data_IF_555254650158
#
_entry.id   IF_555254650158
#
_cell.length_a   1.000
_cell.length_b   1.000
_cell.length_c   1.000
_cell.angle_alpha   90.00
_cell.angle_beta   90.00
_cell.angle_gamma   90.00
#
_symmetry.space_group_name_H-M   'P 1'
#
loop_
_entity.id
_entity.type
_entity.pdbx_description
1 polymer ?
#
# COMPACT_ATOMS: atom_id res chain seq x y z
N UNK A 1 -23.26 5.38 -27.74
CA UNK A 1 -22.51 4.20 -26.19
C UNK A 1 -23.24 5.64 -25.25
N UNK A 2 -23.40 5.18 -24.21
CA UNK A 2 -23.53 5.98 -23.21
C UNK A 2 -22.68 5.98 -22.35
N UNK A 3 -21.71 6.96 -22.31
CA UNK A 3 -20.32 7.19 -21.61
C UNK A 3 -20.74 7.68 -20.41
N UNK A 4 -20.01 7.12 -19.36
CA UNK A 4 -20.11 7.46 -18.01
C UNK A 4 -18.47 7.63 -17.34
N UNK A 5 -18.33 8.45 -16.95
CA UNK A 5 -17.26 8.83 -16.58
C UNK A 5 -15.80 8.69 -17.51
N UNK A 6 -16.12 8.52 -18.66
CA UNK A 6 -15.15 8.09 -19.61
C UNK A 6 -15.30 6.21 -19.52
N UNK A 7 -15.76 6.14 -19.21
CA UNK A 7 -16.20 4.70 -19.78
C UNK A 7 -17.33 4.23 -20.55
N UNK A 8 -16.95 3.69 -22.05
CA UNK A 8 -18.00 2.87 -22.89
C UNK A 8 -18.42 2.00 -22.35
N UNK A 9 -20.01 1.14 -22.16
CA UNK A 9 -20.65 -0.12 -22.26
C UNK A 9 -20.55 -0.61 -23.53
N UNK A 10 -19.89 -2.23 -23.07
CA UNK A 10 -19.30 -3.14 -24.22
C UNK A 10 -20.50 -4.17 -23.36
N UNK A 11 -20.83 -5.16 -24.77
CA UNK A 11 -21.41 -5.77 -24.90
C UNK A 11 -20.35 -7.15 -24.90
N UNK A 12 -20.41 -7.98 -24.31
CA UNK A 12 -19.62 -8.76 -23.86
C UNK A 12 -19.96 -10.41 -23.77
N UNK A 13 -19.96 -11.43 -24.99
CA UNK A 13 -20.69 -12.55 -24.85
C UNK A 13 -20.28 -13.41 -24.87
N UNK A 14 -18.53 -13.46 -25.26
CA UNK A 14 -17.65 -14.75 -25.52
C UNK A 14 -17.29 -14.73 -24.11
N UNK A 15 -17.17 -14.19 -22.71
CA UNK A 15 -17.49 -14.45 -21.14
C UNK A 15 -18.55 -14.57 -20.63
N UNK A 16 -19.17 -15.82 -20.61
CA UNK A 16 -20.40 -15.83 -20.21
C UNK A 16 -21.31 -15.70 -18.85
N UNK A 17 -22.28 -14.83 -18.80
CA UNK A 17 -22.98 -14.19 -17.78
C UNK A 17 -22.50 -12.87 -16.75
N UNK A 18 -21.29 -12.27 -17.77
CA UNK A 18 -21.20 -10.73 -17.92
C UNK A 18 -22.86 -10.27 -17.60
N UNK A 19 -22.92 -9.58 -16.66
CA UNK A 19 -24.34 -8.65 -16.99
C UNK A 19 -24.37 -7.58 -17.74
N UNK A 20 -23.26 -6.75 -16.40
CA UNK A 20 -23.02 -4.94 -17.21
C UNK A 20 -21.42 -5.47 -17.40
N UNK A 21 -20.71 -4.60 -18.64
CA UNK A 21 -19.32 -4.29 -18.63
C UNK A 21 -18.98 -3.02 -19.29
N UNK A 22 -18.26 -1.89 -18.45
CA UNK A 22 -17.62 -0.98 -18.80
C UNK A 22 -16.62 -0.76 -18.98
N UNK A 23 -16.06 -0.27 -20.22
CA UNK A 23 -14.49 -0.19 -20.12
C UNK A 23 -14.36 1.25 -20.51
N UNK A 24 -12.85 1.82 -19.73
CA UNK A 24 -12.18 3.38 -19.81
C UNK A 24 -11.04 2.50 -20.77
N UNK A 25 -11.00 2.86 -22.41
CA UNK A 25 -9.59 2.13 -22.85
C UNK A 25 -8.69 2.34 -23.08
N UNK A 26 -8.42 4.63 -22.12
CA UNK A 26 -7.25 5.68 -21.81
C UNK A 26 -6.77 4.80 -20.93
N UNK A 27 -7.27 4.06 -19.64
CA UNK A 27 -6.97 4.22 -18.83
C UNK A 27 -6.87 2.61 -18.27
N UNK A 28 -6.88 1.99 -19.49
CA UNK A 28 -7.00 0.25 -19.35
C UNK A 28 -7.89 -0.18 -18.31
N UNK A 29 -8.58 0.39 -17.66
CA UNK A 29 -9.94 0.03 -16.73
C UNK A 29 -11.39 -0.79 -17.17
N UNK A 30 -11.71 -1.58 -16.88
CA UNK A 30 -13.03 -2.67 -16.98
C UNK A 30 -13.65 -2.90 -15.64
N UNK A 31 -14.45 -2.46 -15.60
CA UNK A 31 -15.72 -2.51 -14.64
C UNK A 31 -16.80 -3.67 -15.35
N UNK A 32 -17.10 -4.75 -14.65
CA UNK A 32 -18.36 -5.66 -14.93
C UNK A 32 -18.85 -6.23 -13.59
N UNK A 33 -20.02 -6.42 -13.67
CA UNK A 33 -21.16 -6.90 -12.79
C UNK A 33 -21.35 -8.11 -13.74
N UNK A 34 -20.93 -9.73 -12.29
CA UNK A 34 -21.04 -10.68 -13.01
C UNK A 34 -22.15 -11.00 -12.23
N UNK A 35 -22.96 -12.69 -12.68
CA UNK A 35 -23.62 -13.65 -11.60
C UNK A 35 -23.11 -13.97 -10.57
N UNK A 36 -23.18 -14.68 -9.76
CA UNK A 36 -22.92 -14.98 -8.70
C UNK A 36 -22.21 -16.72 -9.12
N UNK A 37 -23.51 -17.28 -9.96
CA UNK A 37 -22.49 -19.03 -10.58
C UNK A 37 -21.31 -18.56 -11.27
N UNK A 38 -20.64 -17.43 -11.68
CA UNK A 38 -19.57 -17.87 -12.55
C UNK A 38 -18.57 -17.54 -11.84
N UNK A 39 -18.86 -16.69 -10.31
CA UNK A 39 -17.89 -16.28 -9.41
C UNK A 39 -17.46 -17.59 -8.90
N UNK A 40 -18.25 -18.25 -8.45
CA UNK A 40 -17.82 -19.97 -7.83
C UNK A 40 -16.96 -20.41 -8.07
N UNK A 41 -17.18 -20.73 -9.95
CA UNK A 41 -16.27 -21.15 -10.86
C UNK A 41 -14.89 -20.89 -11.05
N UNK A 42 -14.70 -19.80 -10.39
CA UNK A 42 -13.03 -19.16 -10.39
C UNK A 42 -12.21 -18.69 -8.97
N UNK A 43 -13.49 -18.81 -7.71
CA UNK A 43 -12.70 -18.93 -6.85
C UNK A 43 -12.15 -20.14 -6.22
N UNK A 44 -12.26 -21.57 -7.29
CA UNK A 44 -11.84 -23.05 -6.79
C UNK A 44 -10.11 -22.59 -7.31
N UNK A 45 -10.13 -21.83 -8.52
CA UNK A 45 -8.41 -21.88 -8.94
C UNK A 45 -8.21 -20.62 -8.41
N UNK A 46 -8.35 -19.54 -7.59
CA UNK A 46 -7.84 -18.00 -7.17
C UNK A 46 -6.91 -18.20 -5.78
N UNK A 47 -7.57 -19.47 -5.15
CA UNK A 47 -6.39 -19.23 -3.31
C UNK A 47 -5.68 -20.51 -3.90
N UNK A 48 -4.88 -20.73 -4.73
CA UNK A 48 -3.84 -21.30 -4.52
C UNK A 48 -3.11 -20.08 -5.54
N UNK A 49 -1.64 -19.53 -5.55
CA UNK A 49 -1.15 -18.57 -5.79
C UNK A 49 -0.58 -18.36 -7.50
N UNK A 50 -1.37 -19.42 -8.32
CA UNK A 50 -0.79 -19.29 -9.59
C UNK A 50 -2.11 -18.46 -10.85
N UNK A 51 -1.27 -17.53 -10.90
CA UNK A 51 -2.04 -16.73 -11.99
C UNK A 51 -2.14 -17.73 -13.34
N UNK A 52 -2.87 -18.98 -13.15
CA UNK A 52 -3.00 -19.50 -14.58
C UNK A 52 -3.56 -19.01 -15.77
N UNK A 53 -3.33 -19.84 -16.87
CA UNK A 53 -3.53 -18.68 -18.37
C UNK A 53 -5.15 -18.60 -18.70
N UNK A 54 -5.41 -19.19 -18.42
CA UNK A 54 -7.55 -19.89 -17.35
C UNK A 54 -8.07 -18.51 -16.50
N UNK A 55 -7.52 -17.97 -16.12
CA UNK A 55 -8.34 -17.21 -14.94
C UNK A 55 -9.24 -15.98 -15.79
N UNK A 56 -10.34 -15.51 -15.01
CA UNK A 56 -10.99 -14.34 -15.56
C UNK A 56 -10.37 -13.10 -16.04
N UNK A 57 -9.36 -12.91 -15.35
CA UNK A 57 -8.49 -11.48 -15.74
C UNK A 57 -8.11 -12.36 -17.22
N UNK A 58 -7.05 -12.87 -17.22
CA UNK A 58 -6.58 -13.36 -18.31
C UNK A 58 -7.21 -13.07 -20.02
N UNK A 59 -8.67 -13.64 -19.80
CA UNK A 59 -9.74 -13.60 -20.26
C UNK A 59 -10.62 -12.19 -20.58
N UNK A 60 -10.47 -11.34 -19.91
CA UNK A 60 -10.66 -9.99 -20.15
C UNK A 60 -9.07 -9.11 -20.53
N UNK A 61 -8.61 -9.41 -20.42
CA UNK A 61 -6.79 -8.96 -20.94
C UNK A 61 -6.64 -9.25 -22.42
N UNK A 62 -6.78 -10.45 -22.69
CA UNK A 62 -6.84 -11.01 -24.19
C UNK A 62 -8.37 -10.27 -24.76
N UNK A 63 -9.34 -9.86 -24.82
CA UNK A 63 -10.29 -9.53 -25.12
C UNK A 63 -10.23 -7.71 -25.41
N UNK A 64 -9.68 -6.96 -24.03
CA UNK A 64 -9.96 -5.92 -24.08
C UNK A 64 -8.55 -4.89 -23.65
N UNK A 65 -7.36 -5.93 -23.43
CA UNK A 65 -6.03 -5.05 -23.56
C UNK A 65 -6.13 -4.31 -21.89
N UNK A 66 -6.64 -4.72 -21.20
CA UNK A 66 -7.03 -4.01 -19.60
C UNK A 66 -6.07 -4.20 -18.86
N UNK A 67 -5.48 -3.38 -18.10
CA UNK A 67 -4.43 -3.26 -16.63
C UNK A 67 -5.08 -3.61 -15.79
N UNK A 68 -6.29 -3.38 -15.14
CA UNK A 68 -7.36 -3.35 -13.89
C UNK A 68 -8.54 -3.43 -14.57
N UNK A 69 -9.10 -4.65 -13.94
CA UNK A 69 -10.60 -5.46 -13.91
C UNK A 69 -11.15 -5.21 -12.15
N UNK A 70 -12.13 -4.44 -11.81
CA UNK A 70 -13.01 -4.87 -11.10
C UNK A 70 -14.24 -5.48 -11.19
N UNK A 71 -14.60 -6.61 -10.94
CA UNK A 71 -15.64 -7.72 -10.87
C UNK A 71 -16.81 -7.30 -9.59
N UNK A 72 -17.75 -7.24 -9.48
CA UNK A 72 -18.75 -7.30 -8.85
C UNK A 72 -20.23 -8.15 -8.73
N UNK A 73 -20.54 -8.53 -7.94
CA UNK A 73 -21.42 -9.42 -7.61
C UNK A 73 -22.14 -9.01 -6.74
N UNK A 74 -23.47 -9.69 -6.43
CA UNK A 74 -24.20 -9.89 -5.20
C UNK A 74 -24.34 -11.17 -4.80
N UNK A 75 -24.31 -11.37 -3.28
CA UNK A 75 -24.61 -12.71 -2.90
C UNK A 75 -25.43 -12.06 -1.74
N UNK A 76 -26.62 -12.46 -1.53
CA UNK A 76 -27.67 -12.52 -0.54
C UNK A 76 -27.36 -11.09 0.03
N UNK A 77 -27.32 -10.63 0.71
CA UNK A 77 -27.24 -9.10 1.75
C UNK A 77 -25.85 -8.25 1.24
N UNK A 78 -24.64 -9.21 1.24
CA UNK A 78 -23.67 -8.42 0.58
C UNK A 78 -23.39 -8.25 -0.82
N UNK A 79 -23.16 -7.01 -1.27
CA UNK A 79 -22.09 -6.50 -2.52
C UNK A 79 -20.57 -7.20 -2.41
N UNK A 80 -20.26 -7.50 -3.54
CA UNK A 80 -18.99 -8.26 -2.89
C UNK A 80 -18.19 -7.82 -4.67
N UNK A 81 -16.64 -7.68 -4.53
CA UNK A 81 -15.56 -7.56 -5.37
C UNK A 81 -14.75 -8.17 -5.03
N UNK A 82 -13.81 -8.10 -6.66
CA UNK A 82 -13.05 -8.75 -6.79
C UNK A 82 -11.54 -7.62 -7.87
N UNK A 83 -10.76 -7.52 -7.26
CA UNK A 83 -9.88 -6.48 -8.35
C UNK A 83 -8.73 -7.30 -8.85
N UNK A 84 -8.43 -6.74 -9.95
CA UNK A 84 -7.20 -7.48 -10.39
C UNK A 84 -5.94 -6.16 -10.55
N UNK A 85 -4.99 -6.12 -10.40
CA UNK A 85 -3.93 -5.52 -11.46
C UNK A 85 -2.81 -5.97 -11.97
N UNK A 86 -2.04 -5.96 -13.18
CA UNK A 86 -1.01 -6.69 -13.56
C UNK A 86 0.17 -5.62 -13.37
N UNK A 87 -0.33 -4.38 -13.09
CA UNK A 87 0.89 -2.95 -12.93
C UNK A 87 1.13 -2.90 -11.37
N UNK A 88 2.42 -2.73 -11.24
CA UNK A 88 3.14 -2.19 -9.44
C UNK A 88 2.69 -0.71 -9.65
N UNK A 89 1.71 -0.09 -10.39
CA UNK A 89 1.50 1.53 -9.96
C UNK A 89 0.55 1.08 -9.44
N UNK A 90 -0.52 0.49 -9.21
CA UNK A 90 -1.91 0.21 -8.30
C UNK A 90 -2.02 -1.50 -7.74
N UNK A 91 -1.16 -1.32 -6.39
CA UNK A 91 -2.10 -2.47 -5.50
C UNK A 91 -3.08 -2.29 -5.31
N UNK A 92 -3.28 -4.03 -5.75
CA UNK A 92 -4.93 -4.57 -5.73
C UNK A 92 -5.68 -4.17 -4.42
N UNK A 93 -4.82 -4.80 -3.53
CA UNK A 93 -5.40 -4.60 -1.58
C UNK A 93 -5.77 -3.06 -1.53
N UNK A 94 -5.02 -1.94 -1.98
CA UNK A 94 -4.42 -0.62 -1.43
C UNK A 94 -6.03 -0.04 -2.53
N UNK A 95 -6.52 -0.57 -3.50
CA UNK A 95 -7.41 -0.04 -4.81
C UNK A 95 -8.87 -0.34 -3.70
N UNK A 96 -8.98 -1.62 -2.97
CA UNK A 96 -9.85 -2.28 -2.62
C UNK A 96 -10.10 -1.57 -1.38
N UNK A 97 -9.26 -0.73 -0.92
CA UNK A 97 -9.37 -0.84 0.51
C UNK A 97 -9.67 1.07 0.29
N UNK A 98 -10.02 1.43 -0.99
CA UNK A 98 -10.12 2.80 -1.52
C UNK A 98 -11.45 3.10 -1.94
N UNK A 99 -12.25 1.63 -2.68
CA UNK A 99 -13.80 1.54 -2.98
C UNK A 99 -14.34 1.38 -1.95
N UNK A 100 -14.37 0.58 -0.94
CA UNK A 100 -15.13 0.03 0.11
C UNK A 100 -14.62 0.60 1.53
N UNK A 101 -13.79 1.36 1.64
CA UNK A 101 -13.21 1.88 2.91
C UNK A 101 -14.39 1.81 4.10
N UNK A 102 -13.48 2.27 5.10
CA UNK A 102 -14.59 1.85 6.65
C UNK A 102 -15.66 0.65 6.57
N UNK A 103 -16.08 0.88 5.87
CA UNK A 103 -17.03 -0.20 6.19
C UNK A 103 -17.16 -1.67 5.68
N UNK A 104 -16.13 -1.53 4.62
CA UNK A 104 -16.03 -3.03 4.07
C UNK A 104 -15.17 -4.39 4.73
N UNK A 105 -14.66 -5.32 4.61
CA UNK A 105 -13.76 -5.72 4.58
C UNK A 105 -12.96 -6.45 2.93
N UNK A 106 -11.69 -6.07 3.64
CA UNK A 106 -10.61 -6.30 2.70
C UNK A 106 -9.70 -7.35 2.87
N UNK A 107 -9.34 -8.09 1.69
CA UNK A 107 -8.22 -9.17 1.54
C UNK A 107 -7.69 -9.01 0.69
N UNK A 108 -6.34 -9.22 0.71
CA UNK A 108 -5.61 -9.54 -0.87
C UNK A 108 -4.25 -9.08 -0.82
N UNK A 109 -3.57 -8.97 -1.73
CA UNK A 109 -1.96 -8.15 -2.08
C UNK A 109 -1.61 -7.38 -3.39
N UNK A 110 -0.55 -7.27 -4.12
CA UNK A 110 -0.65 -5.96 -4.90
C UNK A 110 -1.06 -6.75 -5.84
N UNK A 111 -1.28 -7.78 -6.36
CA UNK A 111 -1.89 -8.27 -7.85
C UNK A 111 -3.72 -8.39 -7.32
N UNK A 112 -3.90 -9.07 -6.68
CA UNK A 112 -5.38 -9.63 -6.27
C UNK A 112 -6.00 -9.02 -5.22
N UNK A 113 -6.98 -8.67 -5.21
CA UNK A 113 -7.83 -7.99 -3.54
C UNK A 113 -9.23 -8.47 -4.15
N UNK A 114 -10.08 -8.89 -2.61
CA UNK A 114 -11.23 -9.53 -2.79
C UNK A 114 -12.16 -7.77 -1.73
N UNK A 115 -12.85 -7.92 -1.87
CA UNK A 115 -14.00 -7.07 -0.76
C UNK A 115 -15.40 -7.41 -1.00
N UNK A 116 -15.72 -7.13 0.18
CA UNK A 116 -17.46 -7.71 0.93
C UNK A 116 -17.96 -6.42 1.58
N UNK A 117 -19.09 -5.66 1.38
CA UNK A 117 -19.94 -5.15 2.32
C UNK A 117 -21.02 -5.55 2.49
N UNK A 118 -22.01 -4.96 3.29
CA UNK A 118 -23.45 -5.03 3.50
C UNK A 118 -24.20 -4.47 2.54
N UNK A 119 -24.83 -4.28 1.65
CA UNK A 119 -25.72 -3.84 0.76
C UNK A 119 -26.37 -2.82 1.60
N UNK A 120 -26.91 -2.97 2.25
CA UNK A 120 -27.50 -1.96 3.66
C UNK A 120 -27.04 -0.48 3.54
N UNK A 121 -24.89 -1.11 4.00
CA UNK A 121 -23.94 -0.15 4.41
C UNK A 121 -23.91 0.50 3.03
N UNK A 122 -24.11 -0.14 2.09
CA UNK A 122 -23.12 0.06 0.72
C UNK A 122 -24.65 0.99 0.09
N UNK A 123 -25.80 1.15 0.44
CA UNK A 123 -26.78 2.31 0.18
C UNK A 123 -26.93 3.28 0.81
N UNK A 124 -26.30 3.31 1.95
CA UNK A 124 -25.76 4.66 2.96
C UNK A 124 -25.26 5.28 2.31
N UNK A 125 -23.89 5.04 2.12
CA UNK A 125 -22.75 4.90 1.68
C UNK A 125 -23.29 5.59 0.02
N UNK A 126 -23.47 5.21 -1.16
CA UNK A 126 -24.71 5.96 -2.47
C UNK A 126 -25.10 7.06 -1.98
N UNK A 127 -25.94 6.78 -1.40
CA UNK A 127 -26.87 7.73 -0.76
C UNK A 127 -26.82 9.21 -0.29
N UNK A 128 -25.31 9.00 0.31
CA UNK A 128 -24.46 10.60 0.49
C UNK A 128 -23.88 11.32 -0.43
N UNK A 129 -23.85 10.38 -1.72
CA UNK A 129 -23.16 10.91 -2.89
C UNK A 129 -24.29 11.36 -3.91
N UNK A 130 -25.72 10.81 -3.60
CA UNK A 130 -26.85 11.11 -4.64
C UNK A 130 -26.67 10.39 -5.37
N UNK A 131 -25.91 8.84 -5.55
CA UNK A 131 -26.15 7.75 -5.88
C UNK A 131 -27.07 6.67 -5.69
N UNK A 132 -28.00 5.96 -7.03
CA UNK A 132 -28.54 4.87 -6.55
C UNK A 132 -27.99 3.27 -7.03
N UNK A 133 -27.27 3.27 -8.06
CA UNK A 133 -26.85 2.43 -8.80
C UNK A 133 -25.03 2.08 -8.44
N UNK A 134 -25.37 1.05 -8.07
CA UNK A 134 -23.56 0.27 -7.37
C UNK A 134 -22.72 0.13 -8.55
N UNK A 135 -23.11 0.17 -9.99
CA UNK A 135 -22.44 0.10 -11.14
C UNK A 135 -21.85 1.64 -11.34
N UNK A 136 -22.91 2.66 -10.96
CA UNK A 136 -22.76 3.99 -11.04
C UNK A 136 -21.56 4.64 -10.14
N UNK A 137 -21.39 4.12 -8.80
CA UNK A 137 -20.60 4.66 -7.73
C UNK A 137 -19.11 4.02 -7.94
N UNK A 138 -19.02 2.82 -8.66
CA UNK A 138 -18.24 2.15 -9.03
C UNK A 138 -16.81 2.71 -10.11
N UNK A 139 -18.00 3.00 -11.43
CA UNK A 139 -17.50 4.05 -12.75
C UNK A 139 -16.58 5.46 -12.00
N UNK A 140 -17.48 5.75 -10.68
CA UNK A 140 -17.14 6.96 -10.85
C UNK A 140 -15.88 7.23 -9.37
N UNK A 141 -15.77 6.33 -8.61
CA UNK A 141 -14.41 5.80 -8.07
C UNK A 141 -13.16 5.82 -8.43
N UNK A 142 -13.89 4.46 -9.20
CA UNK A 142 -12.69 4.16 -10.30
C UNK A 142 -11.70 5.53 -11.27
N UNK A 143 -12.66 6.44 -11.61
CA UNK A 143 -12.01 7.07 -12.36
C UNK A 143 -11.54 8.25 -11.36
N UNK A 144 -11.82 8.50 -10.61
CA UNK A 144 -11.84 9.45 -9.52
C UNK A 144 -10.47 8.49 -8.57
N UNK A 145 -10.08 7.59 -8.21
CA UNK A 145 -8.74 6.94 -7.87
C UNK A 145 -7.76 7.38 -8.75
N UNK A 146 -7.98 7.04 -10.08
CA UNK A 146 -6.88 7.08 -11.02
C UNK A 146 -6.57 8.81 -11.19
N UNK A 147 -7.17 9.62 -11.16
CA UNK A 147 -7.24 11.09 -11.48
C UNK A 147 -6.97 12.02 -10.35
N UNK A 148 -7.53 11.40 -8.87
CA UNK A 148 -6.85 12.10 -7.27
C UNK A 148 -5.67 11.81 -7.15
N UNK A 149 -4.92 11.03 -7.40
CA UNK A 149 -3.47 10.68 -7.18
C UNK A 149 -2.26 11.26 -7.59
N UNK A 150 -1.84 12.24 -6.60
CA UNK A 150 -0.51 12.91 -6.82
C UNK A 150 0.67 11.60 -7.07
N UNK A 151 1.18 11.54 -8.27
CA UNK A 151 2.54 10.92 -8.23
C UNK A 151 3.62 11.56 -8.47
N UNK A 152 4.92 11.10 -7.26
CA UNK A 152 6.51 11.55 -7.43
C UNK A 152 7.42 10.46 -7.45
N UNK A 153 8.12 10.87 -8.44
CA UNK A 153 9.08 9.94 -8.80
C UNK A 153 10.25 10.74 -7.88
N UNK A 154 10.88 9.76 -7.28
CA UNK A 154 11.63 10.58 -5.83
C UNK A 154 12.79 11.10 -6.54
N UNK A 155 13.53 10.16 -7.30
CA UNK A 155 14.74 10.89 -8.02
C UNK A 155 14.81 11.96 -9.37
N UNK A 156 13.65 12.29 -9.53
CA UNK A 156 13.24 13.19 -10.76
C UNK A 156 12.98 14.58 -9.58
N UNK A 157 11.80 14.83 -8.92
CA UNK A 157 11.47 15.62 -8.19
C UNK A 157 12.26 16.62 -7.09
N UNK A 158 13.34 15.44 -6.69
CA UNK A 158 14.31 15.51 -5.42
C UNK A 158 15.36 16.73 -6.28
N UNK A 159 16.08 16.00 -7.47
CA UNK A 159 16.66 16.76 -8.51
C UNK A 159 15.80 18.00 -9.28
N UNK A 160 14.89 17.98 -9.26
CA UNK A 160 13.96 19.07 -10.37
C UNK A 160 13.43 20.21 -9.34
N UNK A 161 13.58 19.63 -8.18
CA UNK A 161 12.01 20.62 -6.89
C UNK A 161 13.12 21.37 -5.88
N UNK A 162 14.32 21.15 -6.12
CA UNK A 162 15.55 21.71 -4.83
C UNK A 162 15.25 23.08 -4.39
N UNK A 163 14.55 24.06 -4.63
CA UNK A 163 14.54 25.29 -4.36
C UNK A 163 13.29 25.24 -3.46
N UNK A 164 11.98 24.63 -4.10
CA UNK A 164 10.96 24.39 -3.16
C UNK A 164 11.25 23.77 -1.78
N UNK A 165 11.90 22.61 -2.03
CA UNK A 165 12.19 21.37 -1.11
C UNK A 165 13.15 22.14 0.07
N UNK A 166 13.85 23.15 0.14
CA UNK A 166 14.66 24.12 0.89
C UNK A 166 14.04 25.30 1.82
N UNK A 167 12.89 25.55 0.99
CA UNK A 167 11.35 26.40 1.39
C UNK A 167 10.58 25.56 2.17
N UNK A 168 10.30 24.60 2.74
CA UNK A 168 9.68 23.48 3.60
C UNK A 168 10.62 24.09 5.11
N UNK A 169 9.55 23.52 5.93
CA UNK A 169 9.53 24.21 7.00
C UNK A 169 10.51 22.60 7.61
N UNK A 170 11.73 22.70 8.28
CA UNK A 170 12.90 21.71 9.12
C UNK A 170 12.46 21.22 10.27
N UNK A 171 12.04 20.13 10.27
CA UNK A 171 12.05 18.75 11.62
C UNK A 171 13.09 17.89 11.99
N UNK A 172 13.36 17.80 13.28
CA UNK A 172 14.34 16.63 13.80
C UNK A 172 13.82 15.63 14.65
N UNK A 173 14.11 14.28 14.18
CA UNK A 173 13.60 13.25 15.22
C UNK A 173 13.89 13.55 16.27
N UNK A 174 12.74 13.27 17.11
CA UNK A 174 12.75 13.10 18.93
C UNK A 174 13.76 12.32 19.04
N UNK A 175 14.21 12.55 20.31
CA UNK A 175 15.24 11.31 20.98
C UNK A 175 14.06 10.23 21.56
N UNK A 176 13.12 9.12 21.20
CA UNK A 176 12.28 8.67 21.49
C UNK A 176 13.37 7.24 21.14
N UNK A 177 12.44 5.79 22.02
CA UNK A 177 13.08 4.99 21.80
C UNK A 177 12.64 4.32 20.17
N UNK A 178 13.16 3.53 19.43
CA UNK A 178 13.25 2.49 18.43
C UNK A 178 13.49 1.51 18.70
N UNK A 179 13.59 0.48 17.77
CA UNK A 179 14.09 -1.24 17.59
C UNK A 179 14.58 -1.40 16.22
N UNK A 180 15.33 -2.41 16.46
CA UNK A 180 15.94 -2.74 15.66
C UNK A 180 16.27 -3.92 15.03
N UNK A 181 16.55 -4.91 14.23
CA UNK A 181 16.96 -6.47 13.95
C UNK A 181 18.14 -6.62 12.86
N UNK A 182 18.48 -7.01 13.07
CA UNK A 182 19.23 -7.73 11.84
C UNK A 182 19.15 -8.77 10.64
N UNK A 183 18.93 -8.20 9.67
CA UNK A 183 18.30 -9.85 8.78
C UNK A 183 18.94 -10.76 9.01
N UNK A 184 20.03 -11.04 9.51
CA UNK A 184 20.73 -12.45 9.51
C UNK A 184 20.30 -13.13 10.89
N UNK A 185 19.80 -12.44 11.80
CA UNK A 185 19.36 -12.67 12.97
C UNK A 185 18.08 -13.25 12.76
N UNK A 186 17.23 -12.89 11.95
CA UNK A 186 15.81 -13.75 11.22
C UNK A 186 16.07 -15.03 10.50
N UNK A 187 16.93 -15.04 9.41
CA UNK A 187 17.12 -15.87 8.58
C UNK A 187 18.37 -16.16 7.80
N UNK A 188 18.83 -17.23 7.11
CA UNK A 188 20.53 -17.40 7.26
C UNK A 188 20.58 -16.26 5.65
N UNK A 189 21.95 -16.22 5.99
CA UNK A 189 21.99 -15.00 4.65
C UNK A 189 21.77 -15.52 3.21
N UNK A 190 21.25 -14.53 2.44
CA UNK A 190 20.41 -15.32 0.84
C UNK A 190 19.29 -15.70 1.07
N UNK A 191 18.72 -15.90 2.54
CA UNK A 191 17.58 -16.12 1.85
C UNK A 191 16.58 -14.96 2.22
N UNK A 192 15.48 -16.07 1.89
CA UNK A 192 14.17 -14.60 1.48
C UNK A 192 12.87 -14.68 2.53
N UNK A 193 12.87 -13.23 3.43
CA UNK A 193 11.54 -13.53 4.28
C UNK A 193 10.39 -12.12 3.84
N UNK A 194 9.32 -12.03 4.39
CA UNK A 194 7.97 -11.71 4.26
C UNK A 194 7.96 -10.90 5.54
N UNK A 195 7.64 -9.70 5.45
CA UNK A 195 7.82 -8.65 6.25
C UNK A 195 6.57 -8.27 6.41
N UNK A 196 5.25 -8.20 7.50
CA UNK A 196 4.31 -7.48 7.15
C UNK A 196 4.21 -6.63 8.44
N UNK A 197 4.22 -5.29 8.54
CA UNK A 197 3.84 -4.21 8.82
C UNK A 197 2.32 -3.48 8.88
N UNK A 198 2.32 -2.63 10.04
CA UNK A 198 0.91 -1.75 9.75
C UNK A 198 0.91 -1.02 8.63
N UNK A 199 1.95 -0.22 8.02
CA UNK A 199 1.53 0.10 6.79
C UNK A 199 1.61 -0.92 5.61
N UNK A 200 1.70 -1.95 5.52
CA UNK A 200 2.37 -3.02 4.91
C UNK A 200 1.79 -4.27 5.29
N UNK A 201 0.61 -4.56 5.37
CA UNK A 201 -0.39 -5.80 5.15
C UNK A 201 -0.12 -6.81 4.55
N UNK A 202 0.15 -6.62 3.26
CA UNK A 202 0.11 -7.27 2.04
C UNK A 202 1.77 -8.20 2.20
N UNK A 203 2.95 -7.38 2.65
CA UNK A 203 4.16 -7.55 3.14
C UNK A 203 4.81 -7.58 2.10
N UNK A 204 6.43 -6.85 2.81
CA UNK A 204 7.77 -6.50 1.94
C UNK A 204 8.79 -8.25 1.77
N UNK A 205 8.89 -8.51 0.96
CA UNK A 205 9.86 -9.57 0.51
C UNK A 205 11.28 -9.02 0.98
N UNK A 206 12.06 -9.35 1.27
CA UNK A 206 13.82 -8.81 1.73
C UNK A 206 14.19 -10.02 1.49
N UNK A 207 15.54 -9.70 1.37
CA UNK A 207 16.78 -10.67 1.41
C UNK A 207 17.85 -10.65 2.08
N UNK A 208 17.94 -11.54 3.03
CA UNK A 208 18.76 -11.72 4.62
C UNK A 208 19.99 -11.17 3.93
N UNK A 209 20.61 -10.28 4.76
CA UNK A 209 22.34 -9.62 4.35
C UNK A 209 22.83 -9.03 5.39
N UNK A 210 24.06 -9.11 6.16
CA UNK A 210 24.66 -8.91 6.87
C UNK A 210 24.97 -7.06 6.64
N UNK A 211 24.72 -6.37 5.72
CA UNK A 211 24.00 -4.92 5.38
C UNK A 211 23.20 -4.81 5.89
N UNK A 212 22.02 -5.29 6.08
CA UNK A 212 20.54 -5.31 5.69
C UNK A 212 19.46 -5.15 7.34
N UNK A 213 19.56 -4.30 7.90
CA UNK A 213 18.70 -4.25 9.06
C UNK A 213 17.00 -3.93 8.80
N UNK A 214 16.26 -4.23 10.04
CA UNK A 214 14.85 -4.00 10.12
C UNK A 214 14.59 -3.09 10.93
N UNK A 215 13.83 -1.50 10.39
CA UNK A 215 13.62 -0.85 11.87
C UNK A 215 12.71 -1.12 12.10
N UNK A 216 12.11 -0.96 13.37
CA UNK A 216 10.50 -1.01 14.08
C UNK A 216 10.07 0.23 14.92
N UNK A 217 9.46 0.89 14.42
CA UNK A 217 9.30 2.10 14.83
C UNK A 217 7.58 2.12 16.25
N UNK A 218 7.47 3.61 16.68
CA UNK A 218 7.16 3.39 17.90
C UNK A 218 5.44 2.63 17.93
N UNK A 219 4.56 2.32 16.82
CA UNK A 219 3.89 1.97 16.66
C UNK A 219 3.64 0.53 15.98
N UNK A 220 5.21 0.18 15.59
CA UNK A 220 5.06 -1.23 15.18
C UNK A 220 5.09 -1.30 13.87
N UNK A 221 5.85 -0.09 12.76
CA UNK A 221 5.95 -0.07 11.74
C UNK A 221 7.18 -0.43 11.08
N UNK A 222 7.19 -1.13 10.37
CA UNK A 222 9.05 -1.44 10.23
C UNK A 222 9.17 -1.47 8.14
N UNK A 223 10.36 -0.81 8.28
CA UNK A 223 11.37 -0.83 6.71
C UNK A 223 12.71 -1.49 7.26
N UNK A 224 13.83 -1.62 5.39
CA UNK A 224 14.69 -2.17 6.10
C UNK A 224 15.63 -0.32 6.08
N UNK A 225 16.93 -1.10 6.84
CA UNK A 225 18.26 -0.11 5.83
C UNK A 225 19.19 -0.64 6.01
N UNK A 226 20.18 -0.31 5.21
CA UNK A 226 21.34 -0.59 5.36
C UNK A 226 22.40 -0.24 6.38
N UNK A 227 23.18 -1.58 6.88
CA UNK A 227 23.76 -0.96 8.28
C UNK A 227 24.55 0.55 8.41
N UNK A 228 25.30 0.40 6.68
CA UNK A 228 26.04 1.77 7.46
C UNK A 228 25.36 3.41 7.39
N UNK A 229 24.10 3.26 6.77
CA UNK A 229 22.70 4.20 7.13
C UNK A 229 22.36 3.88 8.62
N UNK A 230 22.19 2.90 9.02
CA UNK A 230 21.87 3.11 10.47
C UNK A 230 22.72 3.49 11.67
N UNK A 231 24.12 3.05 11.46
CA UNK A 231 25.54 3.35 12.38
C UNK A 231 25.40 5.18 12.14
N UNK A 232 25.27 5.51 10.97
CA UNK A 232 25.42 6.93 10.76
C UNK A 232 24.09 7.52 12.00
N UNK A 233 22.78 6.83 11.46
CA UNK A 233 21.57 7.81 12.14
C UNK A 233 21.38 7.25 13.59
N UNK A 234 21.50 6.57 13.98
CA UNK A 234 21.06 5.38 15.06
C UNK A 234 22.74 5.36 15.97
N UNK A 235 22.05 4.73 17.28
CA UNK A 235 23.01 4.57 18.44
C UNK A 235 21.97 3.43 19.31
N UNK A 236 22.93 2.30 18.39
CA UNK A 236 22.24 0.65 19.30
C UNK A 236 22.39 0.79 20.93
N UNK A 237 21.66 0.11 21.45
CA UNK A 237 21.55 -0.34 22.77
C UNK A 237 21.93 -1.78 22.79
N UNK A 238 22.05 -2.43 24.08
CA UNK A 238 21.71 -3.87 24.25
C UNK A 238 20.43 -4.33 24.88
N UNK A 239 19.83 -3.06 24.93
CA UNK A 239 18.18 -3.32 25.70
C UNK A 239 17.54 -3.92 24.43
N UNK A 240 16.50 -4.66 24.95
CA UNK A 240 15.90 -5.80 24.33
C UNK A 240 14.40 -5.13 24.36
N UNK A 241 13.76 -5.23 23.05
CA UNK A 241 12.43 -4.51 22.96
C UNK A 241 11.51 -5.03 23.85
N UNK A 242 10.81 -4.14 25.17
CA UNK A 242 9.09 -4.66 25.59
C UNK A 242 8.69 -4.09 25.19
N UNK A 243 7.76 -5.29 24.66
CA UNK A 243 6.49 -4.83 23.86
C UNK A 243 5.54 -4.17 24.72
N UNK A 244 5.53 -4.24 25.87
CA UNK A 244 4.32 -3.63 26.93
C UNK A 244 4.56 -2.88 27.27
N UNK A 245 6.09 -2.41 27.55
CA UNK A 245 7.05 -0.78 27.89
C UNK A 245 6.61 -0.10 26.49
N UNK A 246 6.75 -0.57 25.49
CA UNK A 246 6.98 0.36 24.07
C UNK A 246 5.21 0.51 24.03
N UNK A 247 3.97 -0.20 24.26
CA UNK A 247 3.03 0.18 24.10
C UNK A 247 2.72 -0.07 22.41
N UNK A 248 3.20 -0.88 21.50
CA UNK A 248 2.99 -0.64 20.32
C UNK A 248 1.53 -1.34 19.77
N UNK A 249 1.09 -0.78 18.59
CA UNK A 249 -0.25 -0.82 18.51
C UNK A 249 0.01 -2.39 17.51
N UNK A 250 1.36 -2.51 16.62
CA UNK A 250 1.68 -3.95 16.19
C UNK A 250 2.69 -4.78 16.13
N UNK A 251 2.86 -5.69 16.59
CA UNK A 251 4.20 -6.63 16.31
C UNK A 251 4.34 -6.84 15.16
N UNK A 252 5.54 -6.27 14.59
CA UNK A 252 5.49 -6.83 13.22
C UNK A 252 6.32 -8.61 13.25
N UNK A 253 5.81 -9.06 11.92
CA UNK A 253 6.24 -10.60 12.09
C UNK A 253 7.13 -10.77 10.56
N UNK A 254 7.99 -11.43 10.40
CA UNK A 254 8.41 -12.01 9.41
C UNK A 254 8.29 -13.20 9.06
N UNK A 255 7.74 -13.68 8.08
CA UNK A 255 7.48 -15.02 7.14
C UNK A 255 8.60 -15.35 6.61
N UNK A 256 9.15 -16.70 6.70
CA UNK A 256 10.23 -17.19 5.95
C UNK A 256 9.79 -18.24 4.91
N UNK A 257 10.06 -17.45 3.75
CA UNK A 257 9.23 -18.51 2.82
C UNK A 257 10.04 -19.72 2.09
N UNK A 258 10.73 -19.83 2.52
CA UNK A 258 11.51 -21.26 2.49
C UNK A 258 10.73 -22.34 3.48
N UNK A 259 10.23 -22.23 4.08
CA UNK A 259 10.14 -23.07 5.98
C UNK A 259 8.23 -22.86 5.86
N UNK A 260 7.78 -21.29 5.74
CA UNK A 260 6.73 -21.30 5.55
C UNK A 260 6.23 -20.76 7.34
N UNK A 261 7.58 -20.57 8.15
CA UNK A 261 7.31 -20.80 9.60
C UNK A 261 7.49 -19.18 10.17
N UNK A 262 6.89 -18.66 10.78
CA UNK A 262 6.58 -17.42 11.14
C UNK A 262 7.56 -17.28 12.28
N UNK A 263 8.27 -15.95 12.47
CA UNK A 263 9.51 -15.69 13.43
C UNK A 263 8.60 -14.46 13.76
N UNK A 264 8.48 -13.89 15.30
CA UNK A 264 8.16 -13.05 15.92
C UNK A 264 9.49 -12.18 16.17
N UNK A 265 9.47 -10.50 15.51
CA UNK A 265 10.57 -9.68 15.63
C UNK A 265 11.05 -8.90 16.84
N UNK A 266 9.95 -8.87 18.02
CA UNK A 266 10.28 -9.04 19.16
C UNK A 266 11.12 -9.43 19.86
N UNK A 267 10.75 -10.01 20.15
CA UNK A 267 11.87 -11.40 20.43
C UNK A 267 13.29 -11.22 19.81
N UNK A 268 13.78 -10.95 18.63
CA UNK A 268 14.89 -10.63 17.77
C UNK A 268 15.20 -8.95 18.31
N UNK A 269 14.43 -8.02 18.80
CA UNK A 269 15.05 -6.78 18.64
C UNK A 269 15.40 -5.66 19.44
N UNK A 270 16.55 -5.46 19.13
CA UNK A 270 17.03 -4.35 20.04
C UNK A 270 16.76 -3.20 20.05
N UNK A 271 16.86 -2.34 21.15
CA UNK A 271 16.56 -1.06 21.31
C UNK A 271 17.71 -0.25 20.72
N UNK A 272 16.96 1.33 19.84
CA UNK A 272 18.25 2.41 18.99
C UNK A 272 17.30 3.33 19.56
N UNK A 273 18.03 4.79 19.58
CA UNK A 273 18.16 5.62 19.59
C UNK A 273 18.40 6.90 18.10
N UNK A 274 17.53 7.39 18.02
CA UNK A 274 18.15 8.80 16.79
C UNK A 274 19.11 9.52 16.84
N UNK A 275 19.97 9.45 16.62
CA UNK A 275 21.34 10.54 16.50
C UNK A 275 20.95 11.57 16.42
N UNK A 276 21.89 13.06 17.24
CA UNK A 276 21.27 14.06 17.11
C UNK A 276 22.00 14.87 15.58
N UNK A 277 20.78 15.44 15.18
CA UNK A 277 21.73 16.07 14.08
C UNK A 277 20.89 15.79 12.11
N UNK A 278 20.25 14.69 12.51
CA UNK A 278 19.67 14.48 11.01
C UNK A 278 18.24 15.08 10.97
N UNK A 279 18.00 16.09 10.12
CA UNK A 279 16.97 17.07 9.75
C UNK A 279 16.31 16.49 8.25
N UNK A 280 14.81 16.60 8.34
CA UNK A 280 14.26 17.00 6.87
C UNK A 280 13.68 17.77 6.63
N UNK A 281 13.31 17.75 5.44
CA UNK A 281 12.09 18.70 5.34
C UNK A 281 10.82 18.42 5.09
N UNK A 282 10.25 18.76 5.66
CA UNK A 282 8.33 17.82 5.85
C UNK A 282 7.30 19.09 5.44
N UNK A 283 6.63 18.31 4.77
CA UNK A 283 5.00 19.10 4.39
C UNK A 283 3.60 17.81 4.34
N UNK A 284 2.59 18.66 4.72
CA UNK A 284 1.20 17.78 5.35
C UNK A 284 0.74 17.45 3.65
N UNK A 285 0.19 16.40 3.48
CA UNK A 285 -0.29 15.95 1.96
C UNK A 285 -1.70 16.92 2.04
N UNK A 286 -2.33 17.23 1.36
CA UNK A 286 -3.15 17.64 0.77
C UNK A 286 -4.62 16.62 -0.10
N UNK A 287 -4.08 15.68 -1.12
CA UNK A 287 -4.16 14.23 -1.75
C UNK A 287 -3.54 13.11 -1.47
N UNK A 288 -4.05 12.18 -1.76
CA UNK A 288 -3.65 11.11 -2.03
C UNK A 288 -2.27 10.97 -2.87
N UNK A 289 -1.30 10.88 -2.56
CA UNK A 289 0.14 11.07 -2.99
C UNK A 289 1.07 9.32 -2.94
N UNK A 290 1.55 9.03 -3.90
CA UNK A 290 2.49 8.03 -4.43
C UNK A 290 3.55 8.59 -4.15
N UNK A 291 4.69 8.24 -3.69
CA UNK A 291 6.22 7.92 -3.77
C UNK A 291 6.95 7.13 -4.11
N UNK A 292 7.35 6.99 -5.14
CA UNK A 292 8.26 6.11 -5.58
C UNK A 292 9.67 5.93 -6.01
N UNK A 293 10.17 5.80 -4.63
CA UNK A 293 11.81 5.59 -4.30
C UNK A 293 12.83 5.53 -5.46
N UNK A 294 14.22 6.31 -5.41
CA UNK A 294 15.07 6.29 -6.22
C UNK A 294 15.81 5.17 -6.66
N UNK A 295 15.60 3.93 -6.00
CA UNK A 295 16.30 2.85 -5.80
C UNK A 295 15.94 1.51 -6.91
N UNK A 296 14.70 2.42 -7.92
CA UNK A 296 14.96 1.43 -9.12
C UNK A 296 13.54 0.19 -8.75
N UNK A 297 13.36 -0.05 -7.65
CA UNK A 297 12.16 -1.10 -7.05
C UNK A 297 10.99 -0.37 -7.47
N UNK A 298 10.05 -1.05 -7.77
CA UNK A 298 8.56 -0.71 -8.08
C UNK A 298 7.75 -0.56 -7.25
N UNK A 299 8.14 -0.51 -6.11
CA UNK A 299 7.63 -0.47 -4.78
C UNK A 299 6.73 1.18 -4.71
N UNK A 300 5.89 1.38 -4.22
CA UNK A 300 5.74 3.10 -3.76
C UNK A 300 5.06 3.37 -2.42
N UNK A 301 5.45 4.06 -1.50
CA UNK A 301 4.82 4.63 -0.16
C UNK A 301 3.72 5.11 -0.76
N UNK A 302 2.54 4.97 -0.06
CA UNK A 302 1.50 6.13 -0.18
C UNK A 302 1.20 6.65 1.06
N UNK A 303 0.65 7.65 0.91
CA UNK A 303 0.07 9.10 1.63
C UNK A 303 -1.26 8.95 1.67
N UNK A 304 -1.97 9.64 2.48
CA UNK A 304 -3.83 10.29 2.61
C UNK A 304 -3.43 11.55 2.84
N UNK A 305 -4.83 12.48 2.57
CA UNK A 305 -4.23 13.34 3.29
C UNK A 305 -4.37 13.82 4.38
N UNK A 306 -2.74 14.86 5.19
CA UNK A 306 -3.10 14.88 6.46
C UNK A 306 -2.09 14.18 6.49
N UNK A 307 -1.39 13.41 5.87
CA UNK A 307 0.15 12.42 5.80
C UNK A 307 1.08 13.52 5.69
N UNK A 308 2.43 13.26 6.00
CA UNK A 308 3.57 13.76 5.70
C UNK A 308 4.14 13.14 4.14
N UNK A 309 4.64 14.24 3.35
CA UNK A 309 6.10 13.97 2.42
C UNK A 309 7.25 14.51 3.40
N UNK A 310 8.06 13.56 3.37
CA UNK A 310 9.84 13.82 4.18
C UNK A 310 10.21 13.95 3.04
N UNK A 311 11.85 14.96 2.93
CA UNK A 311 12.90 14.81 2.09
C UNK A 311 14.16 14.90 3.23
N UNK A 312 15.08 13.76 3.19
CA UNK A 312 16.37 14.31 4.03
C UNK A 312 17.03 15.48 3.74
N UNK A 313 17.51 15.80 4.43
CA UNK A 313 18.22 17.40 4.57
C UNK A 313 19.61 17.23 3.54
N UNK A 314 20.32 15.76 3.80
CA UNK A 314 21.46 15.68 3.27
C UNK A 314 21.36 14.90 1.99
N UNK A 315 20.22 14.41 1.78
CA UNK A 315 19.89 13.91 0.00
C UNK A 315 18.48 14.09 0.39
N UNK A 316 18.49 14.93 -1.10
CA UNK A 316 16.96 15.45 -1.43
C UNK A 316 16.55 14.66 -2.41
N UNK A 317 16.83 13.16 -3.05
CA UNK A 317 16.65 12.36 -3.78
C UNK A 317 15.69 11.03 -2.70
N UNK A 318 16.15 11.15 -1.55
CA UNK A 318 15.55 10.65 -0.18
C UNK A 318 14.30 11.08 -0.20
N UNK A 319 12.73 10.32 -0.86
CA UNK A 319 11.76 11.20 -0.39
C UNK A 319 10.69 10.13 -0.01
N UNK A 320 10.29 9.98 1.15
CA UNK A 320 8.89 9.00 1.68
C UNK A 320 7.84 9.57 2.65
N UNK A 321 6.70 8.74 2.73
CA UNK A 321 6.03 9.40 3.33
C UNK A 321 5.92 8.83 4.61
N UNK A 322 5.71 9.49 5.85
CA UNK A 322 4.91 9.44 7.29
C UNK A 322 3.57 9.69 7.72
N UNK A 323 3.26 8.61 8.38
CA UNK A 323 1.60 9.04 8.48
C UNK A 323 1.76 10.46 9.49
N UNK A 324 0.95 10.91 9.64
CA UNK A 324 -0.07 12.10 10.47
C UNK A 324 0.35 11.61 11.68
N UNK A 325 -0.08 10.71 12.61
CA UNK A 325 0.02 10.39 13.86
C UNK A 325 1.82 9.60 14.43
N UNK A 326 2.26 9.27 13.39
CA UNK A 326 3.78 8.80 13.52
C UNK A 326 4.39 10.41 13.56
N UNK A 327 4.31 10.91 12.51
CA UNK A 327 5.32 12.41 12.72
C UNK A 327 4.81 13.32 13.86
N UNK A 328 3.75 13.04 14.28
CA UNK A 328 3.52 14.14 15.36
C UNK A 328 4.06 13.49 16.76
N UNK A 329 4.16 12.36 16.58
CA UNK A 329 4.83 11.46 17.73
C UNK A 329 6.66 11.68 17.91
N UNK A 330 6.92 11.43 16.69
CA UNK A 330 8.41 11.48 16.12
C UNK A 330 9.30 12.50 15.73
N UNK A 331 8.48 13.40 15.32
CA UNK A 331 9.34 14.53 14.93
C UNK A 331 8.93 15.82 15.89
N UNK A 332 9.56 16.32 15.62
CA UNK A 332 9.50 18.03 16.17
C UNK A 332 10.13 19.61 15.02
N UNK A 333 9.42 20.40 15.14
CA UNK A 333 10.03 21.47 14.17
C UNK A 333 11.48 21.91 14.87
N UNK A 334 11.77 21.94 13.27
CA UNK A 334 13.36 22.94 13.90
C UNK A 334 13.38 24.44 13.75
N UNK A 335 12.85 25.10 14.97
CA UNK A 335 12.76 26.64 15.22
C UNK A 335 14.05 26.96 14.99
N UNK A 336 14.47 27.78 14.15
CA UNK A 336 15.61 28.96 13.64
C UNK A 336 15.70 29.53 14.84
N UNK A 337 16.60 29.70 16.07
CA UNK A 337 16.89 30.03 16.84
C UNK A 337 17.91 30.88 16.23
#
# INVERSE_FOLDING_TARGET
>A
MIECYGFEKQDITAIPGIVRCYVHSTEGLVVAEVREEIYRSFSEDMLEEQEGENSIFSQFRKEKMCHFLLLLWKEQEEDRFLFFSDTKRVRAIEYMDYMISEFGLVKGNASVASGQISSAVWKVQMSGMDMEDTMEYCLERAVSYHTGIRIIEAAEFGVGQQEYIRSLPKYVKKKIPWAYVKSTDITSEGQQFEIRSLENESGIVLTAHPDVYIMIGCRGEAYDITREKFEHTYESTEDVLDVFEQMLDFIPEARLLAEEEYVSLDELAHLCYPRQGNAIYAVSLKERTKVFPGNGTQEYYLGRPGDYMAVREEDLTDIYIIQQDIFRQTYEEKIKV
#
